data_IF_090168274581
#
_entry.id   IF_090168274581
#
_cell.length_a   1.000
_cell.length_b   1.000
_cell.length_c   1.000
_cell.angle_alpha   90.00
_cell.angle_beta   90.00
_cell.angle_gamma   90.00
#
_symmetry.space_group_name_H-M   'P 1'
#
loop_
_entity.id
_entity.type
_entity.pdbx_description
1 polymer ?
#
# COMPACT_ATOMS: atom_id res chain seq x y z
N UNK A 1 -13.78 -1.28 4.09
CA UNK A 1 -13.23 -1.78 2.11
C UNK A 1 -14.51 -2.61 1.72
N UNK A 2 -13.97 -1.45 0.38
CA UNK A 2 -14.62 -1.91 -1.10
C UNK A 2 -14.52 -2.70 -1.98
N UNK A 3 -14.73 -3.64 -2.46
CA UNK A 3 -13.96 -4.11 -3.63
C UNK A 3 -14.09 -3.62 -4.79
N UNK A 4 -13.12 -3.35 -6.13
CA UNK A 4 -12.19 -2.47 -6.73
C UNK A 4 -12.63 -3.49 -8.32
N UNK A 5 -13.43 -3.46 -9.59
CA UNK A 5 -13.24 -3.57 -10.49
C UNK A 5 -11.51 -3.81 -10.98
N UNK A 6 -11.59 -5.53 -10.76
CA UNK A 6 -10.41 -5.83 -11.02
C UNK A 6 -9.56 -5.63 -12.61
N UNK A 7 -10.86 -5.34 -13.43
CA UNK A 7 -10.35 -5.41 -14.83
C UNK A 7 -9.41 -3.74 -15.14
N UNK A 8 -9.93 -2.98 -13.86
CA UNK A 8 -9.16 -1.76 -13.90
C UNK A 8 -8.12 -1.62 -13.60
N UNK A 9 -7.26 -2.89 -13.30
CA UNK A 9 -5.95 -2.78 -12.43
C UNK A 9 -5.08 -3.95 -13.52
N UNK A 10 -5.63 -4.89 -13.35
CA UNK A 10 -4.83 -6.31 -15.17
C UNK A 10 -4.62 -5.27 -16.10
N UNK A 11 -3.46 -5.25 -16.42
CA UNK A 11 -2.80 -4.32 -18.26
C UNK A 11 -3.08 -2.81 -17.70
N UNK A 12 -3.83 -2.53 -16.91
CA UNK A 12 -4.11 -1.13 -17.21
C UNK A 12 -3.15 0.16 -17.26
N UNK A 13 -3.27 0.60 -18.06
CA UNK A 13 -2.22 1.76 -18.70
C UNK A 13 -2.36 2.64 -18.05
N UNK A 14 -4.11 3.22 -17.34
CA UNK A 14 -4.42 4.44 -17.10
C UNK A 14 -4.16 4.74 -15.76
N UNK A 15 -3.76 3.92 -14.82
CA UNK A 15 -3.33 3.99 -13.34
C UNK A 15 -2.28 3.04 -12.88
N UNK A 16 -1.11 4.13 -12.26
CA UNK A 16 0.06 3.45 -11.78
C UNK A 16 -0.37 2.01 -10.44
N UNK A 17 0.69 1.14 -10.73
CA UNK A 17 -0.01 -0.38 -9.55
C UNK A 17 1.23 -0.74 -9.24
N UNK A 18 1.92 -0.42 -8.34
CA UNK A 18 3.37 -0.59 -7.80
C UNK A 18 3.56 -2.38 -7.14
N UNK A 19 4.04 -3.31 -7.56
CA UNK A 19 4.51 -4.63 -6.68
C UNK A 19 5.14 -3.72 -5.31
N UNK A 20 4.51 -4.16 -4.35
CA UNK A 20 5.17 -3.56 -2.55
C UNK A 20 5.58 -4.49 -2.24
N UNK A 21 5.28 -5.98 -2.21
CA UNK A 21 5.24 -6.94 -1.46
C UNK A 21 4.86 -8.43 -1.74
N UNK A 22 5.30 -9.25 -1.34
CA UNK A 22 4.57 -10.59 -1.61
C UNK A 22 3.49 -11.30 0.04
N UNK A 23 2.73 -11.80 -0.65
CA UNK A 23 1.94 -12.38 0.44
C UNK A 23 1.59 -13.80 0.29
N UNK A 24 2.20 -14.44 1.33
CA UNK A 24 2.90 -15.94 1.43
C UNK A 24 1.08 -16.58 1.84
N UNK A 25 -0.11 -16.88 1.36
CA UNK A 25 -1.38 -16.88 1.76
C UNK A 25 -2.00 -17.77 1.04
N UNK A 26 -2.28 -18.63 1.48
CA UNK A 26 -3.05 -19.72 0.31
C UNK A 26 -4.45 -18.68 -0.20
N UNK A 27 -4.98 -19.26 -1.18
CA UNK A 27 -5.90 -18.81 -2.02
C UNK A 27 -7.45 -18.69 -1.61
N UNK A 28 -7.44 -19.91 -0.70
CA UNK A 28 -8.70 -20.25 0.07
C UNK A 28 -8.74 -19.35 1.02
N UNK A 29 -7.70 -18.53 1.92
CA UNK A 29 -7.64 -17.97 2.98
C UNK A 29 -7.96 -16.74 2.64
N UNK A 30 -7.20 -16.40 1.66
CA UNK A 30 -7.15 -14.86 0.15
C UNK A 30 -8.83 -15.15 0.18
N UNK A 31 -10.03 -15.69 -0.61
CA UNK A 31 -11.05 -15.79 -0.85
C UNK A 31 -11.80 -15.84 0.35
N UNK A 32 -11.79 -15.79 1.47
CA UNK A 32 -12.31 -16.18 2.58
C UNK A 32 -12.11 -14.56 3.26
N UNK A 33 -11.26 -13.88 3.48
CA UNK A 33 -10.84 -13.07 3.55
C UNK A 33 -11.74 -11.87 2.95
N UNK A 34 -11.67 -11.66 1.51
CA UNK A 34 -12.17 -10.60 0.45
C UNK A 34 -14.08 -11.28 0.92
N UNK A 35 -14.36 -11.82 0.75
CA UNK A 35 -15.46 -12.94 0.84
C UNK A 35 -16.23 -12.30 -0.36
N UNK A 36 -15.16 -12.23 -1.54
CA UNK A 36 -15.77 -12.04 -2.93
C UNK A 36 -15.38 -12.74 -3.70
N UNK A 37 -16.08 -13.27 -4.90
CA UNK A 37 -15.33 -14.17 -5.96
C UNK A 37 -14.14 -13.37 -6.69
N UNK A 38 -13.00 -14.20 -6.68
CA UNK A 38 -12.06 -13.71 -8.11
C UNK A 38 -12.41 -13.20 -9.16
N UNK A 39 -11.72 -12.27 -9.90
CA UNK A 39 -11.77 -12.64 -11.34
C UNK A 39 -10.50 -13.48 -11.96
N UNK A 40 -10.84 -13.85 -12.18
CA UNK A 40 -9.52 -14.91 -13.01
C UNK A 40 -9.66 -15.21 -14.72
N UNK A 41 -8.06 -14.74 -14.97
CA UNK A 41 -7.26 -14.65 -16.05
C UNK A 41 -6.64 -15.77 -16.49
N UNK A 42 -6.18 -16.00 -17.77
CA UNK A 42 -5.06 -16.72 -18.11
C UNK A 42 -3.97 -15.84 -18.18
N UNK A 43 -3.15 -15.84 -17.87
CA UNK A 43 -1.69 -15.27 -17.88
C UNK A 43 -0.81 -15.86 -18.68
N UNK A 44 0.15 -15.48 -20.06
CA UNK A 44 0.46 -15.65 -20.97
C UNK A 44 1.62 -16.30 -20.53
N UNK A 45 1.94 -17.67 -20.13
CA UNK A 45 2.84 -18.40 -20.04
C UNK A 45 3.31 -18.95 -18.80
N UNK A 46 2.63 -18.03 -17.37
CA UNK A 46 2.24 -18.34 -16.22
C UNK A 46 0.59 -19.12 -15.28
N UNK A 47 -0.27 -19.27 -16.40
CA UNK A 47 -1.41 -20.25 -16.71
C UNK A 47 -2.75 -18.93 -15.61
N UNK A 48 -3.61 -19.57 -15.40
CA UNK A 48 -4.64 -19.33 -14.86
C UNK A 48 -4.28 -18.18 -13.53
N UNK A 49 -4.83 -17.01 -13.40
CA UNK A 49 -4.46 -16.27 -12.30
C UNK A 49 -5.83 -15.85 -10.99
N UNK A 50 -6.18 -15.81 -10.05
CA UNK A 50 -7.34 -15.35 -9.10
C UNK A 50 -6.79 -13.76 -9.08
N UNK A 51 -7.70 -12.89 -8.80
CA UNK A 51 -7.24 -11.99 -8.76
C UNK A 51 -8.58 -10.96 -7.84
N UNK A 52 -7.59 -9.92 -6.97
CA UNK A 52 -8.74 -9.73 -6.08
C UNK A 52 -8.23 -8.12 -6.14
N UNK A 53 -9.31 -7.14 -6.01
CA UNK A 53 -8.87 -5.64 -5.75
C UNK A 53 -9.66 -4.70 -4.77
N UNK A 54 -8.96 -4.39 -3.70
CA UNK A 54 -9.56 -3.90 -2.51
C UNK A 54 -9.52 -2.08 -2.20
N UNK A 55 -10.32 -1.19 -1.81
CA UNK A 55 -10.37 0.08 -1.35
C UNK A 55 -10.65 0.07 0.39
N UNK A 56 -9.32 1.35 0.73
CA UNK A 56 -9.65 1.31 2.14
C UNK A 56 -10.42 2.31 2.78
N UNK A 57 -10.53 2.41 3.72
CA UNK A 57 -11.48 3.73 4.23
C UNK A 57 -10.55 5.44 3.99
N UNK A 58 -8.95 4.91 4.19
CA UNK A 58 -8.21 5.72 4.05
C UNK A 58 -7.50 6.02 2.41
N UNK A 59 -8.54 5.62 1.63
CA UNK A 59 -7.99 5.73 0.07
C UNK A 59 -7.28 5.12 -0.31
N UNK A 60 -6.38 4.13 0.46
CA UNK A 60 -5.42 2.95 -0.09
C UNK A 60 -5.53 2.12 -0.77
N UNK A 61 -5.49 1.73 -1.86
CA UNK A 61 -6.29 0.38 -3.11
C UNK A 61 -4.97 -0.12 -3.64
N UNK A 62 -5.50 -1.55 -3.18
CA UNK A 62 -4.60 -2.39 -3.15
C UNK A 62 -4.77 -3.73 -3.99
N UNK A 63 -4.30 -4.38 -4.95
CA UNK A 63 -4.51 -5.63 -6.02
C UNK A 63 -3.52 -6.78 -5.08
N UNK A 64 -4.10 -7.86 -5.91
CA UNK A 64 -3.87 -8.96 -5.35
C UNK A 64 -4.00 -10.00 -6.52
N UNK A 65 -2.85 -10.72 -7.23
CA UNK A 65 -2.26 -11.66 -8.08
C UNK A 65 -2.26 -12.70 -7.28
N UNK A 66 -2.78 -14.19 -7.40
CA UNK A 66 -1.93 -15.41 -7.16
C UNK A 66 -2.71 -15.55 -8.33
N UNK A 67 -1.11 -16.75 -9.17
CA UNK A 67 -0.74 -17.42 -9.82
C UNK A 67 -1.86 -19.10 -9.50
N UNK A 68 -2.10 -19.96 -10.33
CA UNK A 68 -2.61 -20.96 -9.57
C UNK A 68 -1.36 -22.56 -9.80
N UNK A 69 -0.55 -22.00 -10.51
CA UNK A 69 0.16 -23.16 -10.11
C UNK A 69 1.86 -22.24 -9.60
N UNK A 70 1.33 -21.47 -8.90
CA UNK A 70 2.01 -20.59 -7.70
C UNK A 70 2.25 -20.54 -6.62
N UNK A 71 2.80 -20.65 -5.29
CA UNK A 71 2.80 -20.25 -4.10
C UNK A 71 2.33 -18.87 -3.58
N UNK A 72 1.54 -18.62 -2.84
CA UNK A 72 1.29 -16.90 -2.44
C UNK A 72 0.73 -15.94 -3.46
N UNK A 73 0.85 -14.46 -3.07
CA UNK A 73 0.18 -13.43 -3.97
C UNK A 73 1.49 -12.30 -4.08
N UNK A 74 1.46 -12.12 -5.21
CA UNK A 74 1.59 -10.57 -5.50
C UNK A 74 0.70 -9.66 -5.28
N UNK A 75 1.15 -8.45 -4.07
CA UNK A 75 0.52 -7.04 -3.88
C UNK A 75 1.06 -6.19 -4.65
N UNK A 76 -0.15 -5.58 -5.04
CA UNK A 76 0.19 -4.37 -5.96
C UNK A 76 -0.60 -3.14 -4.90
N UNK A 77 -0.16 -1.96 -5.24
CA UNK A 77 -0.78 -0.72 -4.59
C UNK A 77 -0.56 0.70 -5.45
N UNK A 78 -1.35 1.08 -5.22
CA UNK A 78 -2.00 2.51 -6.12
C UNK A 78 -0.52 3.58 -5.33
N UNK A 79 -0.04 3.40 -4.61
CA UNK A 79 1.77 4.35 -4.78
C UNK A 79 2.75 3.25 -3.85
N UNK A 80 3.95 3.46 -4.39
CA UNK A 80 4.86 2.17 -3.88
C UNK A 80 5.05 2.73 -2.21
N UNK A 81 4.06 2.75 -1.24
CA UNK A 81 4.32 2.47 0.14
C UNK A 81 3.99 1.62 0.63
N UNK A 82 5.29 0.82 1.02
CA UNK A 82 5.36 -0.80 1.54
C UNK A 82 4.65 -0.83 2.72
N UNK A 83 5.23 -0.06 3.94
CA UNK A 83 4.95 0.08 4.75
C UNK A 83 3.02 0.61 5.24
N UNK A 84 2.74 1.42 4.55
CA UNK A 84 1.22 1.88 4.39
C UNK A 84 0.31 0.37 4.47
N UNK A 85 0.49 -0.76 3.33
CA UNK A 85 0.34 -1.92 2.87
C UNK A 85 0.49 -2.76 4.04
N UNK A 86 1.67 -2.99 4.53
CA UNK A 86 1.45 -3.50 5.87
C UNK A 86 0.81 -3.30 6.95
N UNK A 87 0.36 -2.06 7.17
CA UNK A 87 -0.60 -1.80 8.23
C UNK A 87 -1.70 -2.19 7.88
N UNK A 88 -2.27 -1.96 7.14
CA UNK A 88 -3.75 -2.64 6.17
C UNK A 88 -4.03 -3.90 6.04
N UNK A 89 -2.66 -4.92 5.84
CA UNK A 89 -2.47 -5.88 5.91
C UNK A 89 -1.96 -6.83 7.13
N UNK A 90 -1.93 -6.16 8.79
CA UNK A 90 -1.20 -6.28 9.62
C UNK A 90 -1.64 -7.87 10.05
N UNK A 91 -2.90 -8.71 10.03
CA UNK A 91 -3.20 -9.56 10.30
C UNK A 91 -2.76 -10.85 9.34
N UNK A 92 -1.89 -10.52 8.56
CA UNK A 92 -1.07 -11.58 7.92
C UNK A 92 0.52 -10.90 7.71
N UNK A 93 1.13 -10.29 8.58
CA UNK A 93 1.90 -9.25 9.09
C UNK A 93 3.24 -10.29 8.99
N UNK A 94 3.36 -11.61 9.48
CA UNK A 94 4.11 -12.88 9.27
C UNK A 94 3.97 -13.22 7.97
N UNK A 95 3.34 -13.21 7.18
CA UNK A 95 3.01 -13.85 5.51
C UNK A 95 3.84 -12.77 4.42
N UNK A 96 4.23 -11.48 5.31
CA UNK A 96 3.90 -10.45 4.27
C UNK A 96 5.66 -10.37 4.13
N UNK A 97 6.21 -10.56 2.80
CA UNK A 97 7.37 -10.45 2.40
C UNK A 97 7.94 -9.59 1.34
N UNK A 98 8.68 -8.15 1.72
CA UNK A 98 8.83 -7.13 1.08
C UNK A 98 9.79 -7.85 -0.01
N UNK A 99 9.49 -6.62 -1.22
CA UNK A 99 10.37 -6.80 -2.31
C UNK A 99 11.42 -5.79 -2.31
N UNK A 100 12.62 -6.66 -2.72
CA UNK A 100 13.95 -5.98 -2.26
C UNK A 100 13.85 -4.66 -3.32
N UNK A 101 13.76 -3.55 -2.77
CA UNK A 101 13.83 -2.06 -3.47
C UNK A 101 14.47 -1.92 -4.51
N UNK A 102 15.29 -2.72 -4.70
CA UNK A 102 16.16 -2.74 -6.16
C UNK A 102 15.29 -3.47 -7.21
N UNK A 103 14.56 -4.58 -6.68
CA UNK A 103 13.98 -5.37 -7.90
C UNK A 103 13.33 -4.79 -9.19
N UNK A 104 12.68 -3.85 -8.52
CA UNK A 104 11.46 -3.16 -9.97
C UNK A 104 11.87 -1.77 -9.70
N UNK A 105 13.44 -0.84 -9.46
CA UNK A 105 13.92 0.11 -9.38
C UNK A 105 13.31 1.04 -10.70
N UNK A 106 13.70 0.33 -11.66
CA UNK A 106 13.56 0.93 -13.21
C UNK A 106 12.29 1.05 -13.39
N UNK A 107 11.30 0.64 -13.32
CA UNK A 107 9.80 0.37 -13.81
C UNK A 107 9.19 1.09 -12.67
N UNK A 108 9.77 1.13 -11.52
CA UNK A 108 9.26 2.04 -10.85
C UNK A 108 9.22 3.27 -10.92
N UNK A 109 10.38 3.79 -11.17
CA UNK A 109 10.97 4.94 -11.57
C UNK A 109 9.84 6.07 -12.84
N UNK A 110 10.08 5.35 -14.01
CA UNK A 110 9.54 4.93 -15.04
C UNK A 110 8.33 5.49 -15.06
N UNK A 111 6.95 4.56 -14.13
CA UNK A 111 6.09 4.70 -13.93
C UNK A 111 5.79 5.93 -12.72
N UNK A 112 6.33 6.45 -11.67
CA UNK A 112 6.71 7.51 -11.21
C UNK A 112 6.48 8.72 -12.48
N UNK A 113 7.91 8.75 -13.04
CA UNK A 113 8.26 9.68 -14.58
C UNK A 113 6.40 9.85 -14.69
N UNK A 114 6.23 8.75 -15.50
CA UNK A 114 4.58 8.60 -16.20
C UNK A 114 3.58 9.16 -15.70
N UNK A 115 3.29 8.95 -14.57
CA UNK A 115 2.11 9.65 -13.96
C UNK A 115 2.16 10.89 -13.05
N UNK A 116 3.47 11.48 -12.90
CA UNK A 116 3.46 12.36 -11.89
C UNK A 116 2.81 13.42 -11.97
N UNK A 117 2.28 14.26 -13.10
CA UNK A 117 1.22 15.40 -13.62
C UNK A 117 -0.39 15.12 -13.38
N UNK A 118 -0.49 13.83 -13.20
CA UNK A 118 -2.05 13.13 -13.00
C UNK A 118 -2.28 12.53 -11.32
N UNK A 119 -0.75 12.55 -10.81
CA UNK A 119 -0.90 11.67 -8.99
C UNK A 119 0.45 12.69 -8.59
N UNK A 120 0.33 13.82 -8.21
CA UNK A 120 1.68 14.22 -7.55
C UNK A 120 2.26 13.77 -6.10
N UNK A 121 1.17 12.98 -5.39
CA UNK A 121 1.70 12.41 -4.73
C UNK A 121 2.77 10.90 -5.10
N UNK A 122 3.14 11.02 -5.52
CA UNK A 122 4.12 10.45 -6.46
C UNK A 122 5.50 10.76 -6.06
N UNK A 123 5.16 12.03 -5.90
CA UNK A 123 6.59 12.34 -5.84
C UNK A 123 6.86 13.41 -4.19
N UNK A 124 6.06 12.63 -3.07
CA UNK A 124 5.82 13.07 -2.07
C UNK A 124 6.09 11.84 -1.23
N UNK A 125 6.67 10.71 -1.64
CA UNK A 125 6.52 9.32 -0.85
C UNK A 125 7.08 9.45 0.46
N UNK A 126 7.77 10.30 0.63
CA UNK A 126 8.80 10.16 2.44
C UNK A 126 8.64 11.87 3.06
N UNK A 127 7.83 12.61 2.01
CA UNK A 127 7.67 13.78 2.38
C UNK A 127 6.88 14.21 3.79
N UNK A 128 6.36 13.68 4.61
CA UNK A 128 5.22 13.50 5.42
C UNK A 128 5.92 12.62 6.78
N UNK A 129 5.84 13.70 7.83
CA UNK A 129 6.16 13.34 9.38
C UNK A 129 5.20 13.23 9.90
N UNK A 130 4.47 12.33 10.78
CA UNK A 130 3.77 12.03 12.01
C UNK A 130 4.32 12.00 13.57
N UNK A 131 3.56 13.35 13.84
CA UNK A 131 3.87 13.40 15.72
C UNK A 131 2.99 12.78 16.69
N UNK A 132 3.65 12.82 17.87
CA UNK A 132 3.09 13.18 19.22
C UNK A 132 3.46 14.04 20.23
N UNK A 133 2.71 14.32 20.87
CA UNK A 133 2.97 15.09 22.08
C UNK A 133 2.06 14.60 23.35
N UNK A 134 2.73 14.17 24.75
CA UNK A 134 1.89 13.98 25.62
C UNK A 134 2.09 14.52 26.69
N UNK A 135 1.71 14.58 27.43
CA UNK A 135 0.94 15.76 28.92
C UNK A 135 2.30 16.36 29.62
N UNK A 136 3.14 16.18 29.16
CA UNK A 136 4.86 16.72 29.71
C UNK A 136 5.60 17.89 28.67
N UNK A 137 4.13 18.07 27.20
CA UNK A 137 4.66 18.77 26.44
C UNK A 137 5.55 18.57 25.12
N UNK A 138 6.29 17.04 25.86
CA UNK A 138 7.50 16.51 24.59
C UNK A 138 6.96 16.03 23.58
N UNK A 139 7.52 17.01 21.92
CA UNK A 139 7.31 16.24 21.18
C UNK A 139 8.16 14.88 20.25
N UNK A 140 7.05 14.06 20.07
CA UNK A 140 8.16 13.04 19.33
C UNK A 140 7.73 12.26 18.33
N UNK A 141 8.97 12.17 17.01
CA UNK A 141 8.30 11.77 16.00
C UNK A 141 7.79 10.00 16.25
N UNK A 142 6.34 9.63 15.22
CA UNK A 142 6.61 8.54 15.11
C UNK A 142 6.72 7.94 14.13
N UNK A 143 7.35 6.84 13.64
CA UNK A 143 8.10 5.87 12.49
C UNK A 143 9.09 6.92 11.84
N UNK A 144 8.84 6.57 10.47
CA UNK A 144 9.91 6.99 9.40
C UNK A 144 8.95 8.00 8.68
N UNK A 145 9.26 9.11 8.02
CA UNK A 145 8.86 9.73 6.87
C UNK A 145 8.26 9.02 5.85
N UNK A 146 7.24 9.15 5.20
CA UNK A 146 6.05 8.42 4.67
C UNK A 146 5.40 9.38 3.65
N UNK A 147 4.21 8.58 2.66
CA UNK A 147 3.35 9.72 1.98
C UNK A 147 2.55 10.61 2.99
N UNK A 148 1.98 11.59 2.54
CA UNK A 148 0.48 12.18 3.17
C UNK A 148 -0.67 10.88 3.87
N UNK A 149 -0.75 10.51 2.52
CA UNK A 149 -2.01 9.38 2.87
C UNK A 149 -1.54 8.36 4.35
N UNK A 150 -0.51 7.72 4.07
CA UNK A 150 -0.38 6.80 5.38
C UNK A 150 -0.03 7.42 6.52
N UNK A 151 0.45 8.71 6.76
CA UNK A 151 0.13 9.81 8.07
C UNK A 151 -0.84 10.42 8.47
N UNK A 152 -1.65 10.87 7.57
CA UNK A 152 -3.39 10.97 8.02
C UNK A 152 -3.78 9.58 8.70
N UNK A 153 -3.73 8.75 7.72
CA UNK A 153 -4.17 7.18 8.22
C UNK A 153 -3.69 6.75 9.63
N UNK A 154 -2.12 7.12 9.77
CA UNK A 154 -1.51 6.88 11.58
C UNK A 154 -2.38 7.87 12.52
N UNK A 155 -2.55 9.45 11.97
CA UNK A 155 -3.71 10.63 13.14
C UNK A 155 -4.70 9.50 13.18
N UNK A 156 -5.17 9.15 12.51
CA UNK A 156 -6.72 8.98 12.34
C UNK A 156 -6.95 7.44 13.51
N UNK A 157 -6.02 6.24 12.83
CA UNK A 157 -5.73 5.27 13.93
C UNK A 157 -5.71 6.09 15.49
N UNK A 158 -4.39 6.47 15.80
CA UNK A 158 -3.89 7.03 17.43
C UNK A 158 -5.34 7.83 17.91
N UNK A 159 -5.72 8.33 17.26
CA UNK A 159 -7.02 9.17 17.81
C UNK A 159 -8.08 8.07 17.92
N UNK A 160 -8.47 7.39 17.21
CA UNK A 160 -9.71 6.17 17.44
C UNK A 160 -9.52 5.25 18.73
N UNK A 161 -8.17 5.61 19.38
CA UNK A 161 -8.16 4.54 20.46
C UNK A 161 -7.95 5.86 21.85
N UNK A 162 -8.63 7.07 21.69
CA UNK A 162 -9.22 8.18 22.28
C UNK A 162 -8.12 8.30 23.94
N UNK A 163 -6.77 8.08 23.56
CA UNK A 163 -5.73 8.58 24.39
C UNK A 163 -5.42 10.16 24.41
N UNK A 164 -4.98 10.66 25.68
CA UNK A 164 -4.46 11.86 26.05
C UNK A 164 -3.15 12.34 24.98
N UNK A 165 -3.01 12.11 24.62
CA UNK A 165 -2.06 12.70 23.26
C UNK A 165 -2.13 13.28 21.52
N UNK A 166 -1.88 13.90 21.72
CA UNK A 166 -1.97 14.88 20.77
C UNK A 166 -1.36 14.44 19.05
N UNK A 167 -2.07 14.61 17.98
CA UNK A 167 -1.24 13.64 16.97
C UNK A 167 -1.43 14.63 15.85
N UNK A 168 -0.06 15.48 15.20
CA UNK A 168 -0.21 15.40 13.50
C UNK A 168 1.00 15.09 12.99
N UNK A 169 0.39 15.73 11.50
CA UNK A 169 1.16 15.76 10.18
C UNK A 169 1.93 16.90 10.14
N UNK A 170 3.27 16.99 9.84
CA UNK A 170 4.16 18.13 9.17
C UNK A 170 4.77 17.49 7.97
N UNK A 171 5.00 18.32 7.18
CA UNK A 171 5.58 18.26 5.95
C UNK A 171 6.97 18.25 6.54
N UNK A 172 7.70 17.13 5.95
CA UNK A 172 9.42 17.25 6.10
C UNK A 172 9.98 18.58 5.27
N UNK A 173 10.77 19.15 6.34
CA UNK A 173 11.77 20.37 5.82
C UNK A 173 12.91 19.55 5.29
N UNK A 174 12.81 19.48 3.85
CA UNK A 174 13.74 19.23 3.00
C UNK A 174 15.27 19.83 3.14
N UNK A 175 16.10 19.26 3.86
CA UNK A 175 17.36 19.99 4.16
C UNK A 175 17.47 20.57 2.86
N UNK A 176 17.74 21.54 2.51
CA UNK A 176 18.23 22.28 1.56
C UNK A 176 19.86 21.72 1.04
N UNK A 177 20.22 20.48 0.07
CA UNK A 177 21.14 20.48 -0.13
C UNK A 177 21.72 21.81 -0.84
#
# INVERSE_FOLDING_TARGET
>A
MIPLDVTTILGNKTKPWFHVCQLNVRREDAASFFDVEPVVADEPGLGDADYWAVQFDCGLELGFEFFHLSEGASVYADLPCVQHVRRHLRHWERELVDVPPDMFAPDREAMIERFADQKSALLELDAFQVWRQGDDGNQVKIGIPTTKRDADCWVAEFESHHHKQIYWVSRCVNAST
#
